data_IF_746947800200
#
_entry.id   IF_746947800200
#
_cell.length_a   1.000
_cell.length_b   1.000
_cell.length_c   1.000
_cell.angle_alpha   90.00
_cell.angle_beta   90.00
_cell.angle_gamma   90.00
#
_symmetry.space_group_name_H-M   'P 1'
#
loop_
_entity.id
_entity.type
_entity.pdbx_description
1 polymer ?
#
# COMPACT_ATOMS: atom_id res chain seq x y z
N UNK A 1 -29.24 -14.43 -2.51
CA UNK A 1 -27.97 -15.72 -1.66
C UNK A 1 -26.64 -15.46 -2.19
N UNK A 2 -26.60 -15.02 -3.73
CA UNK A 2 -24.95 -14.15 -3.79
C UNK A 2 -24.71 -13.28 -3.19
N UNK A 3 -25.68 -12.16 -2.63
CA UNK A 3 -25.21 -11.36 -1.97
C UNK A 3 -24.98 -11.50 -0.67
N UNK A 4 -25.56 -12.83 0.22
CA UNK A 4 -24.66 -13.03 1.33
C UNK A 4 -23.26 -13.33 1.34
N UNK A 5 -22.54 -14.31 0.13
CA UNK A 5 -21.42 -14.75 0.16
C UNK A 5 -20.64 -13.52 -0.36
N UNK A 6 -21.07 -12.26 -0.83
CA UNK A 6 -19.87 -11.07 -1.31
C UNK A 6 -20.09 -10.58 0.44
N UNK A 7 -20.74 -10.32 1.65
CA UNK A 7 -20.70 -9.72 2.65
C UNK A 7 -19.80 -11.01 3.46
N UNK A 8 -19.80 -12.09 3.49
CA UNK A 8 -19.27 -12.97 3.83
C UNK A 8 -17.66 -13.00 3.75
N UNK A 9 -17.13 -12.61 2.04
CA UNK A 9 -15.92 -12.41 1.85
C UNK A 9 -15.73 -11.26 2.71
N UNK A 10 -16.37 -9.76 2.31
CA UNK A 10 -16.34 -8.68 2.74
C UNK A 10 -15.63 -8.72 4.53
N UNK A 11 -16.50 -9.43 5.12
CA UNK A 11 -15.94 -9.28 6.68
C UNK A 11 -14.83 -9.96 6.92
N UNK A 12 -14.66 -11.28 5.81
CA UNK A 12 -13.26 -12.16 6.13
C UNK A 12 -12.10 -11.21 5.76
N UNK A 13 -12.34 -10.80 4.75
CA UNK A 13 -10.97 -9.83 4.59
C UNK A 13 -10.76 -8.27 5.19
N UNK A 14 -11.99 -8.01 5.52
CA UNK A 14 -11.57 -6.65 6.64
C UNK A 14 -11.76 -7.17 8.16
N UNK A 15 -11.49 -7.98 8.69
CA UNK A 15 -11.54 -9.20 9.74
C UNK A 15 -10.00 -9.21 9.92
N UNK A 16 -9.16 -9.25 8.66
CA UNK A 16 -8.13 -10.09 7.90
C UNK A 16 -7.06 -8.83 7.89
N UNK A 17 -8.04 -7.76 7.43
CA UNK A 17 -6.54 -6.52 7.38
C UNK A 17 -7.04 -5.28 8.56
N UNK A 18 -7.72 -5.59 9.14
CA UNK A 18 -7.59 -4.61 10.78
C UNK A 18 -6.89 -5.53 11.43
N UNK A 19 -6.80 -7.09 11.83
CA UNK A 19 -6.22 -8.10 12.34
C UNK A 19 -4.33 -7.80 12.04
N UNK A 20 -4.48 -7.14 11.41
CA UNK A 20 -2.76 -6.89 10.39
C UNK A 20 -2.45 -5.69 10.50
N UNK A 21 -3.19 -4.81 10.74
CA UNK A 21 -3.25 -3.37 11.20
C UNK A 21 -2.85 -2.45 9.20
N UNK A 22 -3.57 -3.27 8.13
CA UNK A 22 -3.37 -2.87 6.83
C UNK A 22 -2.33 -2.97 6.45
N UNK A 23 -1.29 -3.82 7.20
CA UNK A 23 0.28 -4.25 6.65
C UNK A 23 0.19 -5.49 6.09
N UNK A 24 0.98 -5.33 4.77
CA UNK A 24 1.10 -6.55 3.92
C UNK A 24 2.65 -6.34 3.49
N UNK A 25 3.09 -7.77 2.63
CA UNK A 25 4.28 -7.58 1.81
C UNK A 25 3.76 -6.85 0.45
N UNK A 26 4.60 -6.24 -0.14
CA UNK A 26 4.13 -5.73 -1.35
C UNK A 26 5.12 -5.92 -2.24
N UNK A 27 4.52 -6.22 -3.63
CA UNK A 27 4.98 -6.85 -5.18
C UNK A 27 6.70 -6.30 -5.07
N UNK A 28 7.01 -5.32 -5.03
CA UNK A 28 8.34 -4.66 -5.47
C UNK A 28 9.42 -4.80 -4.27
N UNK A 29 8.89 -5.55 -3.03
CA UNK A 29 9.32 -5.16 -1.93
C UNK A 29 10.89 -5.42 -1.45
N UNK A 30 11.69 -6.33 -2.63
CA UNK A 30 12.74 -6.86 -2.25
C UNK A 30 14.10 -5.71 -1.75
N UNK A 31 13.79 -4.41 -2.03
CA UNK A 31 14.89 -3.18 -1.39
C UNK A 31 14.49 -3.07 -0.24
N UNK A 32 13.29 -3.40 0.37
CA UNK A 32 12.71 -2.86 1.88
C UNK A 32 14.16 -4.04 2.46
N UNK A 33 14.21 -5.44 2.18
CA UNK A 33 15.65 -5.70 2.50
C UNK A 33 16.45 -4.99 3.11
N UNK A 34 17.31 -4.51 4.55
CA UNK A 34 18.29 -4.03 4.38
C UNK A 34 19.66 -4.50 4.36
N UNK A 35 19.48 -6.26 3.88
CA UNK A 35 20.45 -7.41 3.56
C UNK A 35 21.18 -6.91 2.34
N UNK A 36 19.15 -6.81 1.10
CA UNK A 36 19.87 -7.02 -0.58
C UNK A 36 20.13 -5.57 -1.09
N UNK A 37 19.39 -4.01 0.15
CA UNK A 37 19.79 -3.06 -0.33
C UNK A 37 21.44 -2.97 0.56
N UNK A 38 22.02 -3.21 1.14
CA UNK A 38 23.86 -2.94 0.61
C UNK A 38 23.87 -4.06 -0.21
N UNK A 39 23.68 -5.26 0.15
CA UNK A 39 24.46 -5.77 -1.10
C UNK A 39 24.19 -5.12 -2.53
N UNK A 40 23.27 -4.83 -2.91
CA UNK A 40 22.92 -4.02 -4.21
C UNK A 40 24.52 -2.57 -4.89
N UNK A 41 24.69 -2.94 -3.61
CA UNK A 41 25.77 -1.70 -4.07
C UNK A 41 25.89 -0.48 -4.99
N UNK A 42 24.52 0.15 -4.51
CA UNK A 42 24.09 0.93 -5.54
C UNK A 42 24.22 0.37 -7.04
N UNK A 43 24.25 -0.54 -7.50
CA UNK A 43 24.07 -0.92 -9.23
C UNK A 43 22.52 -1.61 -9.16
N UNK A 44 22.06 -0.80 -10.07
CA UNK A 44 20.33 -0.87 -10.66
C UNK A 44 20.57 -2.42 -11.37
N UNK A 45 21.08 -2.81 -11.85
CA UNK A 45 20.97 -4.02 -12.25
C UNK A 45 20.31 -5.55 -11.03
N UNK A 46 21.72 -5.47 -9.83
CA UNK A 46 21.27 -6.17 -8.78
C UNK A 46 20.40 -5.66 -7.80
N UNK A 47 20.08 -4.54 -7.65
CA UNK A 47 18.61 -3.82 -7.09
C UNK A 47 17.50 -4.71 -7.67
N UNK A 48 17.56 -4.97 -9.26
CA UNK A 48 16.56 -5.08 -10.40
C UNK A 48 16.62 -6.89 -10.06
N UNK A 49 17.56 -7.70 -10.12
CA UNK A 49 17.82 -9.00 -9.66
C UNK A 49 17.05 -9.07 -8.61
N UNK A 50 17.63 -8.45 -7.70
CA UNK A 50 17.00 -8.76 -6.01
C UNK A 50 15.44 -8.92 -6.24
N UNK A 51 15.10 -7.85 -6.44
CA UNK A 51 13.37 -7.44 -6.66
C UNK A 51 13.06 -8.64 -7.77
N UNK A 52 13.51 -8.84 -8.29
CA UNK A 52 13.16 -10.24 -9.24
C UNK A 52 13.04 -11.42 -8.25
N UNK A 53 14.18 -11.58 -7.95
CA UNK A 53 14.33 -13.06 -7.41
C UNK A 53 13.35 -13.22 -5.97
N UNK A 54 13.44 -11.47 -5.09
CA UNK A 54 11.97 -12.06 -4.08
C UNK A 54 10.80 -12.38 -4.31
N UNK A 55 10.28 -11.20 -5.51
CA UNK A 55 8.75 -11.34 -6.00
C UNK A 55 8.82 -12.46 -6.57
N UNK A 56 9.97 -13.46 -7.16
CA UNK A 56 9.18 -14.70 -8.15
C UNK A 56 9.63 -15.77 -7.18
N UNK A 57 10.28 -15.34 -5.88
CA UNK A 57 10.58 -17.12 -5.40
C UNK A 57 9.31 -17.77 -5.27
N UNK A 58 9.42 -19.12 -5.70
CA UNK A 58 8.22 -20.22 -4.81
C UNK A 58 7.53 -19.87 -3.52
N UNK A 59 8.66 -20.07 -2.49
CA UNK A 59 8.15 -19.69 -0.98
C UNK A 59 8.46 -18.16 -0.59
N UNK A 60 7.80 -18.12 0.64
CA UNK A 60 7.88 -16.60 0.98
C UNK A 60 9.14 -16.82 1.76
N UNK A 61 10.64 -16.15 1.31
CA UNK A 61 11.90 -15.60 1.44
C UNK A 61 11.68 -14.16 2.37
N UNK A 62 10.64 -13.68 2.38
CA UNK A 62 10.68 -12.09 2.61
C UNK A 62 10.98 -11.89 4.60
N UNK A 63 10.43 -13.05 5.12
CA UNK A 63 11.26 -13.03 6.86
C UNK A 63 12.64 -13.55 7.04
N UNK A 64 13.06 -14.24 6.01
CA UNK A 64 14.87 -14.59 6.02
C UNK A 64 15.54 -13.51 6.00
N UNK A 65 14.94 -12.55 4.61
CA UNK A 65 15.57 -11.35 4.32
C UNK A 65 15.37 -10.21 4.94
N UNK A 66 14.40 -10.32 6.50
CA UNK A 66 14.67 -9.10 7.37
C UNK A 66 13.30 -8.09 6.38
N UNK A 67 12.81 -8.52 5.62
CA UNK A 67 11.61 -8.01 4.56
C UNK A 67 10.18 -7.77 5.84
N UNK A 68 10.35 -6.77 5.99
CA UNK A 68 8.68 -5.84 6.98
C UNK A 68 8.10 -5.77 6.32
N UNK A 69 6.50 -5.95 6.93
CA UNK A 69 5.25 -6.06 6.41
C UNK A 69 5.09 -4.28 6.59
N UNK A 70 4.44 -3.49 5.93
CA UNK A 70 4.07 -2.29 6.11
C UNK A 70 2.80 -1.56 5.21
N UNK A 71 1.76 -0.59 5.93
CA UNK A 71 1.02 -0.40 5.00
C UNK A 71 1.75 0.30 3.66
N UNK A 72 0.13 -0.13 2.60
CA UNK A 72 0.94 0.88 1.39
C UNK A 72 -0.07 1.49 1.00
N UNK A 73 0.61 2.86 0.85
CA UNK A 73 -1.01 3.51 0.62
C UNK A 73 -1.95 3.18 -0.06
N UNK A 74 -1.24 3.08 -1.66
CA UNK A 74 -2.49 2.04 -2.56
C UNK A 74 -3.40 1.42 -2.04
N UNK A 75 -3.18 0.82 -0.96
CA UNK A 75 -3.99 -0.15 -0.62
C UNK A 75 -4.91 0.05 0.10
N UNK A 76 -4.34 1.41 1.19
CA UNK A 76 -4.79 2.12 1.98
C UNK A 76 -5.89 2.81 1.32
N UNK A 77 -5.53 3.51 0.38
CA UNK A 77 -6.54 4.37 -0.88
C UNK A 77 -7.88 3.40 -0.93
N UNK A 78 -7.94 1.95 -1.70
CA UNK A 78 -8.49 0.94 -1.93
C UNK A 78 -9.48 0.57 -1.06
N UNK A 79 -9.03 0.46 0.23
CA UNK A 79 -9.88 0.04 1.52
C UNK A 79 -10.84 0.96 1.80
N UNK A 80 -10.48 2.29 1.99
CA UNK A 80 -11.27 3.24 2.24
C UNK A 80 -12.25 3.50 1.26
N UNK A 81 -12.05 3.66 0.40
CA UNK A 81 -12.88 3.53 -1.15
C UNK A 81 -14.25 1.69 -0.77
N UNK A 82 -13.28 1.33 -0.75
CA UNK A 82 -14.72 -0.27 -0.73
C UNK A 82 -15.15 0.09 1.00
N UNK A 83 -14.87 0.62 1.94
CA UNK A 83 -15.90 0.86 3.38
C UNK A 83 -16.65 2.08 2.93
N UNK A 84 -16.15 3.25 2.10
CA UNK A 84 -17.05 4.16 1.79
C UNK A 84 -17.87 3.66 1.07
N UNK A 85 -18.17 2.96 -0.18
CA UNK A 85 -19.01 2.29 -1.31
C UNK A 85 -19.34 1.35 0.15
N UNK A 86 -19.07 0.21 1.00
CA UNK A 86 -20.09 -0.02 1.90
C UNK A 86 -21.11 0.26 2.89
N UNK A 87 -20.45 1.78 3.15
CA UNK A 87 -21.23 2.74 4.30
C UNK A 87 -22.70 3.29 3.44
N UNK A 88 -22.47 3.47 2.08
CA UNK A 88 -23.33 4.15 1.00
C UNK A 88 -23.96 2.84 0.82
N UNK A 89 -24.29 1.74 0.77
CA UNK A 89 -24.87 0.65 0.34
C UNK A 89 -25.70 -0.06 1.61
N UNK A 90 -25.01 0.00 2.64
CA UNK A 90 -25.80 -0.78 3.69
C UNK A 90 -25.91 -0.05 5.51
N UNK A 91 -25.54 1.72 5.03
CA UNK A 91 -25.86 2.76 6.08
C UNK A 91 -25.01 2.24 7.56
N UNK A 92 -24.32 0.98 7.30
CA UNK A 92 -23.56 0.71 8.74
C UNK A 92 -22.12 1.44 8.65
N UNK A 93 -22.70 2.20 10.27
CA UNK A 93 -21.45 3.29 10.74
C UNK A 93 -19.99 2.48 11.06
N UNK A 94 -20.09 1.13 11.22
CA UNK A 94 -18.44 0.10 11.14
C UNK A 94 -17.92 0.59 10.29
N UNK A 95 -18.04 0.37 8.81
CA UNK A 95 -17.47 0.51 7.69
C UNK A 95 -17.00 1.88 7.33
N UNK A 96 -18.10 3.42 7.89
CA UNK A 96 -17.65 4.77 7.85
C UNK A 96 -16.53 4.73 8.95
N UNK A 97 -16.43 4.37 10.11
CA UNK A 97 -15.43 4.71 11.14
C UNK A 97 -14.45 3.93 10.24
N UNK A 98 -13.60 2.93 9.96
CA UNK A 98 -12.94 2.42 9.05
C UNK A 98 -12.43 3.45 7.67
N UNK A 99 -13.15 3.60 7.25
CA UNK A 99 -13.00 5.01 5.71
C UNK A 99 -12.19 5.79 6.57
N UNK A 100 -12.99 6.64 7.39
CA UNK A 100 -12.30 7.70 8.13
C UNK A 100 -11.28 7.77 9.04
N UNK A 101 -11.01 6.28 9.10
CA UNK A 101 -9.46 6.21 9.50
C UNK A 101 -8.40 5.68 8.73
N UNK A 102 -8.98 5.31 7.67
CA UNK A 102 -7.94 4.92 6.42
C UNK A 102 -7.65 6.42 5.22
N UNK A 103 -8.69 7.42 5.63
CA UNK A 103 -8.22 8.40 4.95
C UNK A 103 -7.32 9.52 6.27
N UNK A 104 -7.72 9.33 7.00
CA UNK A 104 -7.16 9.79 8.64
C UNK A 104 -5.35 9.66 8.17
N UNK A 105 -5.38 8.21 7.84
CA UNK A 105 -3.80 7.77 8.20
C UNK A 105 -3.43 8.05 7.01
N UNK A 106 -4.37 8.56 5.37
CA UNK A 106 -3.88 8.82 3.85
C UNK A 106 -3.20 10.04 4.27
N UNK A 107 -3.75 11.52 5.35
CA UNK A 107 -3.69 12.24 5.25
C UNK A 107 -2.46 12.73 5.98
N UNK A 108 -2.03 12.02 7.01
CA UNK A 108 -0.99 11.90 8.24
C UNK A 108 0.15 11.19 7.20
N UNK A 109 0.16 10.50 6.28
CA UNK A 109 1.27 9.72 5.59
C UNK A 109 1.13 10.21 3.92
N UNK A 110 1.19 11.75 3.76
CA UNK A 110 1.15 12.12 2.78
C UNK A 110 2.72 11.93 1.73
N UNK A 111 3.18 12.40 0.71
CA UNK A 111 4.69 11.73 0.56
C UNK A 111 5.19 13.48 0.52
N UNK A 112 4.22 14.74 0.25
CA UNK A 112 4.62 15.63 0.44
C UNK A 112 4.35 16.23 1.99
N UNK A 113 5.66 15.80 2.76
CA UNK A 113 5.70 16.12 3.93
C UNK A 113 6.46 17.45 4.26
N UNK A 114 7.27 17.73 2.95
CA UNK A 114 8.54 18.96 3.40
C UNK A 114 7.71 20.42 2.31
N UNK A 115 6.91 20.23 1.88
CA UNK A 115 5.71 21.13 0.72
C UNK A 115 7.20 21.37 -0.21
N UNK A 116 7.26 20.25 -0.39
CA UNK A 116 8.19 20.19 -1.99
C UNK A 116 7.64 20.28 -3.39
N UNK A 117 6.15 19.78 -2.81
CA UNK A 117 5.17 19.65 -4.27
C UNK A 117 3.84 20.62 -3.79
N UNK A 118 3.07 20.72 -4.91
CA UNK A 118 1.90 21.92 -5.61
C UNK A 118 0.84 21.63 -4.50
N UNK A 119 0.82 19.95 -3.70
CA UNK A 119 -0.80 19.55 -2.62
C UNK A 119 -0.06 18.26 -2.86
N UNK A 120 -1.32 18.04 -1.70
CA UNK A 120 -1.50 16.44 -1.21
C UNK A 120 -0.81 15.15 -2.96
N UNK A 121 -0.03 14.22 -2.27
CA UNK A 121 0.67 13.13 -3.23
C UNK A 121 1.23 11.72 -2.32
N UNK A 122 1.17 10.66 -3.11
CA UNK A 122 1.16 9.56 -2.54
C UNK A 122 2.56 9.00 -3.17
N UNK A 123 3.37 8.11 -2.59
CA UNK A 123 3.96 6.73 -2.80
C UNK A 123 4.30 6.11 -2.35
N UNK A 124 4.69 5.05 -3.03
CA UNK A 124 5.00 3.09 -2.62
C UNK A 124 6.02 3.66 -1.09
N UNK A 125 5.37 2.55 -0.35
CA UNK A 125 5.97 2.39 0.93
C UNK A 125 7.85 1.47 0.87
N UNK A 126 7.99 1.32 -0.74
CA UNK A 126 9.03 1.20 -0.85
C UNK A 126 9.87 1.33 -1.97
N UNK A 127 11.24 1.07 -1.91
CA UNK A 127 12.47 1.79 -3.07
C UNK A 127 12.10 0.99 -4.57
N UNK A 128 11.88 2.05 -5.65
CA UNK A 128 11.59 1.65 -6.66
C UNK A 128 12.01 1.64 -7.48
N UNK A 129 13.28 0.12 -8.20
CA UNK A 129 13.88 0.35 -8.65
C UNK A 129 13.51 0.04 -10.55
N UNK A 130 13.43 0.50 -11.46
CA UNK A 130 13.20 -0.13 -13.11
C UNK A 130 14.44 0.27 -13.72
N UNK A 131 14.12 -0.11 -14.80
CA UNK A 131 15.57 -0.10 -15.91
C UNK A 131 15.66 1.05 -16.26
N UNK A 132 15.03 1.98 -16.05
CA UNK A 132 15.72 3.50 -16.47
C UNK A 132 15.43 4.79 -15.84
N UNK A 133 14.49 4.55 -14.45
CA UNK A 133 14.79 5.47 -13.19
C UNK A 133 15.07 4.54 -11.82
N UNK A 134 15.08 5.24 -10.88
CA UNK A 134 15.21 4.59 -9.14
C UNK A 134 14.12 5.85 -8.57
N UNK A 135 13.46 5.05 -8.07
CA UNK A 135 12.69 6.08 -6.62
C UNK A 135 12.42 5.63 -5.77
N UNK A 136 13.08 6.74 -4.66
CA UNK A 136 13.21 6.59 -3.25
C UNK A 136 11.89 6.22 -2.57
N UNK A 137 11.47 5.43 -1.51
CA UNK A 137 10.58 5.30 -0.88
C UNK A 137 9.63 6.17 -0.38
N UNK A 138 8.48 6.54 -0.53
CA UNK A 138 7.70 7.38 -0.98
C UNK A 138 7.42 8.83 -2.07
N UNK A 139 8.54 8.50 -2.60
CA UNK A 139 8.45 9.42 -4.04
C UNK A 139 7.03 9.69 -4.61
N UNK A 140 6.38 10.59 -5.12
CA UNK A 140 5.08 10.86 -5.43
C UNK A 140 4.83 10.30 -6.71
N UNK A 141 4.11 9.34 -6.42
CA UNK A 141 3.07 8.51 -7.59
C UNK A 141 2.26 8.41 -8.16
N UNK A 142 1.50 8.94 -9.66
CA UNK A 142 0.42 9.38 -10.35
C UNK A 142 -0.75 8.27 -9.69
N UNK A 143 -0.29 6.68 -10.10
CA UNK A 143 -0.79 5.73 -9.21
C UNK A 143 -1.28 5.78 -8.35
N UNK A 144 -0.76 5.88 -7.35
CA UNK A 144 -0.44 5.97 -5.77
C UNK A 144 -1.79 7.34 -5.42
N UNK A 145 -1.21 8.20 -6.06
CA UNK A 145 -2.11 9.55 -5.94
C UNK A 145 -3.11 9.63 -6.42
N UNK A 146 -3.52 9.05 -7.59
CA UNK A 146 -4.57 8.89 -8.23
C UNK A 146 -6.01 8.09 -7.28
N UNK A 147 -5.49 6.58 -6.64
CA UNK A 147 -6.29 5.88 -5.70
C UNK A 147 -6.56 7.01 -4.95
N UNK A 148 -5.65 7.32 -4.03
CA UNK A 148 -5.66 8.03 -3.04
C UNK A 148 -6.58 9.40 -2.79
N UNK A 149 -6.47 10.39 -4.38
CA UNK A 149 -7.54 11.61 -4.36
C UNK A 149 -9.25 10.88 -4.67
N UNK A 150 -9.12 9.54 -5.73
CA UNK A 150 -10.31 8.96 -5.59
C UNK A 150 -11.16 8.87 -4.04
N UNK A 151 -10.02 7.96 -3.38
CA UNK A 151 -10.85 8.14 -2.02
C UNK A 151 -11.26 9.09 -1.31
N UNK A 152 -10.46 10.32 -1.42
CA UNK A 152 -11.07 11.34 -0.83
C UNK A 152 -11.91 12.04 -1.61
N UNK A 153 -12.36 12.03 -2.93
CA UNK A 153 -13.39 12.71 -3.39
C UNK A 153 -14.82 11.64 -3.45
N UNK A 154 -14.66 10.22 -2.81
CA UNK A 154 -15.95 10.10 -2.32
C UNK A 154 -16.41 10.06 -0.49
N UNK A 155 -15.53 10.00 0.27
CA UNK A 155 -15.56 10.75 1.31
C UNK A 155 -16.01 12.32 1.88
N UNK A 156 -15.83 13.06 0.84
CA UNK A 156 -16.30 14.62 0.80
C UNK A 156 -17.34 14.89 0.21
#
# INVERSE_FOLDING_TARGET
MENRKIFEIVDAVTAYAVSHDFAGYSKYDGLSSPILSTLSLNNSWLRLLFIQAVMRFPVNIRPLLRIKTSRNPKGIALFARGYLLLYAATNNGYYKALAEEALDWLTTHHSNQNNNFSGYCWGYNFIWQSPFFHAPKYSPNITVTVFAGEAFMLGY
#
